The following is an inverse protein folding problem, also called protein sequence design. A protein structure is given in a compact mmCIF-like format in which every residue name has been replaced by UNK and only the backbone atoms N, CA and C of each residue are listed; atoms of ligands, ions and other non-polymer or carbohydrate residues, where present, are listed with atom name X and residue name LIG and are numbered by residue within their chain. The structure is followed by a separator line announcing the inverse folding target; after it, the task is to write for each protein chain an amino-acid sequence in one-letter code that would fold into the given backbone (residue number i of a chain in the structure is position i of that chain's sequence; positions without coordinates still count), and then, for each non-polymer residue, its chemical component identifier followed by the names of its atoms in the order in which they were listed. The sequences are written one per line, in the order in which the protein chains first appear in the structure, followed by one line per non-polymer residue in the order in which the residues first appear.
data_IF_478586686628
#
_entry.id   IF_478586686628
#
_cell.length_a   1.000
_cell.length_b   1.000
_cell.length_c   1.000
_cell.angle_alpha   90.00
_cell.angle_beta   90.00
_cell.angle_gamma   90.00
#
_symmetry.space_group_name_H-M   'P 1'
#
loop_
_entity.id
_entity.type
_entity.pdbx_description
1 polymer ?
#
# COMPACT_ATOMS: atom_id res chain seq x y z
N UNK A 1 -13.44 -6.60 -8.41
CA UNK A 1 -12.33 -6.49 -9.10
C UNK A 1 -11.84 -5.49 -8.57
N UNK A 2 -11.12 -4.59 -7.06
CA UNK A 2 -10.56 -3.49 -7.39
C UNK A 2 -8.86 -2.95 -7.81
N UNK A 3 -9.08 -2.31 -9.01
CA UNK A 3 -8.45 -2.29 -9.60
C UNK A 3 -7.40 -1.22 -9.39
N UNK A 4 -6.36 -1.58 -8.74
CA UNK A 4 -5.24 -0.38 -8.02
C UNK A 4 -5.24 0.85 -9.32
N UNK A 5 -4.77 1.88 -8.68
CA UNK A 5 -4.72 3.36 -9.41
C UNK A 5 -3.28 3.80 -9.53
N UNK A 6 -2.31 3.99 -10.41
CA UNK A 6 -1.06 4.47 -10.39
C UNK A 6 -1.35 5.87 -9.99
N UNK A 7 -0.50 6.62 -8.68
CA UNK A 7 -0.32 7.49 -8.39
C UNK A 7 -0.88 7.30 -6.96
N UNK A 8 -2.38 6.63 -6.84
CA UNK A 8 -2.90 6.61 -5.44
C UNK A 8 -2.23 5.39 -4.31
N UNK A 9 -2.31 5.97 -3.06
CA UNK A 9 -1.80 4.92 -2.12
C UNK A 9 -2.93 4.09 -1.11
N UNK A 10 -1.93 3.14 -1.05
CA UNK A 10 -2.82 2.15 -0.18
C UNK A 10 -2.21 1.10 0.78
N UNK A 11 -2.98 0.66 1.97
CA UNK A 11 -2.35 0.51 3.18
C UNK A 11 -2.44 -1.06 3.34
N UNK A 12 -1.64 -1.76 3.08
CA UNK A 12 -2.04 -3.23 3.55
C UNK A 12 -1.67 -3.79 4.32
N UNK A 13 -2.60 -4.79 5.32
CA UNK A 13 -2.72 -4.84 7.08
C UNK A 13 -2.42 -5.97 7.23
N UNK A 14 -1.38 -6.72 7.95
CA UNK A 14 -0.91 -7.68 7.83
C UNK A 14 -1.21 -8.12 9.87
N UNK A 15 -1.69 -9.30 9.87
CA UNK A 15 -2.25 -10.06 11.13
C UNK A 15 -3.40 -8.94 12.06
N UNK A 16 -3.73 -7.73 11.57
CA UNK A 16 -3.94 -6.96 12.23
C UNK A 16 -3.21 -5.92 13.07
N UNK A 17 -1.82 -6.19 13.38
CA UNK A 17 -0.90 -5.37 13.83
C UNK A 17 0.10 -4.87 12.91
N UNK A 18 -0.07 -5.00 11.83
CA UNK A 18 1.48 -4.32 11.22
C UNK A 18 0.21 -3.77 9.66
N UNK A 19 0.93 -2.43 9.66
CA UNK A 19 0.33 -1.92 8.49
C UNK A 19 1.33 -1.48 8.01
N UNK A 20 1.46 -1.16 6.87
CA UNK A 20 2.18 -0.76 5.49
C UNK A 20 1.63 -0.22 4.27
N UNK A 21 1.91 1.14 4.27
CA UNK A 21 1.76 2.18 3.69
C UNK A 21 2.47 2.42 2.07
N UNK A 22 2.02 2.27 0.96
CA UNK A 22 2.54 2.18 -0.35
C UNK A 22 1.90 2.81 -1.55
N UNK A 23 2.90 3.93 -2.39
CA UNK A 23 2.11 4.78 -3.55
C UNK A 23 2.54 3.32 -4.58
N UNK A 24 1.46 3.31 -5.46
CA UNK A 24 1.48 2.54 -6.79
C UNK A 24 2.06 3.43 -8.02
N UNK A 25 3.68 2.92 -8.01
CA UNK A 25 4.16 3.41 -8.94
C UNK A 25 4.02 3.09 -10.65
N UNK A 26 3.49 2.02 -10.77
CA UNK A 26 3.29 1.65 -12.14
C UNK A 26 2.79 0.07 -11.91
N UNK A 27 1.48 -0.24 -13.05
CA UNK A 27 0.51 -1.22 -13.69
C UNK A 27 1.08 -1.99 -14.26
N UNK A 28 2.10 -2.94 -14.74
CA UNK A 28 2.33 -3.55 -16.12
C UNK A 28 1.53 -5.21 -16.00
N UNK A 29 0.44 -5.25 -16.47
CA UNK A 29 -0.49 -6.18 -16.66
C UNK A 29 -0.02 -7.28 -15.21
N UNK A 30 1.19 -7.84 -15.23
CA UNK A 30 0.81 -8.93 -14.21
C UNK A 30 1.70 -8.69 -13.34
N UNK A 31 2.51 -7.63 -12.35
CA UNK A 31 3.58 -6.70 -12.07
C UNK A 31 2.91 -5.41 -11.32
N UNK A 32 3.25 -5.29 -10.64
CA UNK A 32 2.81 -4.07 -9.63
C UNK A 32 3.71 -3.25 -9.07
N UNK A 33 4.33 -1.87 -9.34
CA UNK A 33 5.31 -1.55 -8.72
C UNK A 33 4.94 -0.56 -7.58
N UNK A 34 5.22 -0.57 -6.30
CA UNK A 34 4.83 -0.24 -5.03
C UNK A 34 6.07 0.82 -4.32
N UNK A 35 5.24 1.52 -4.50
CA UNK A 35 6.65 2.62 -3.51
C UNK A 35 6.48 3.22 -2.31
N UNK A 36 6.83 2.12 -0.62
CA UNK A 36 6.95 2.35 -0.03
C UNK A 36 7.21 3.60 0.54
N UNK A 37 6.51 4.34 1.94
CA UNK A 37 7.06 5.66 2.67
C UNK A 37 8.64 5.62 2.88
N UNK A 38 9.43 4.24 3.10
CA UNK A 38 10.72 4.39 3.27
C UNK A 38 11.46 4.33 2.11
N UNK A 39 10.83 4.67 0.82
CA UNK A 39 11.36 4.58 -0.36
C UNK A 39 12.00 3.18 -0.74
N UNK A 40 11.74 2.36 0.19
CA UNK A 40 11.85 0.78 -0.72
C UNK A 40 11.00 0.69 -1.84
N UNK A 41 11.23 0.29 -2.90
CA UNK A 41 10.06 0.17 -4.10
C UNK A 41 9.99 -1.52 -4.05
N UNK A 42 8.98 -2.13 -3.78
CA UNK A 42 8.54 -3.75 -4.13
C UNK A 42 7.80 -3.71 -5.79
N UNK A 43 7.86 -4.97 -5.89
CA UNK A 43 7.32 -5.24 -7.11
C UNK A 43 6.01 -6.09 -7.05
N UNK A 44 5.74 -6.55 -5.66
CA UNK A 44 4.48 -7.18 -5.57
C UNK A 44 4.46 -7.35 -3.76
N UNK A 45 3.02 -7.34 -3.35
CA UNK A 45 2.92 -7.95 -2.14
C UNK A 45 2.86 -8.61 -1.63
N UNK A 46 3.65 -8.85 -0.31
CA UNK A 46 4.41 -9.65 0.69
C UNK A 46 3.01 -10.97 0.77
N UNK A 47 3.46 -11.83 0.95
CA UNK A 47 1.88 -12.95 0.64
C UNK A 47 1.57 -12.94 2.74
N UNK A 48 0.64 -12.94 2.84
CA UNK A 48 -0.13 -12.06 4.03
C UNK A 48 -1.02 -11.56 4.57
N UNK A 49 -0.89 -10.33 3.93
CA UNK A 49 -1.91 -9.14 3.95
C UNK A 49 -3.46 -10.04 4.51
N UNK A 50 -4.31 -9.46 5.43
CA UNK A 50 -5.65 -10.13 5.69
C UNK A 50 -6.45 -8.53 4.57
N UNK A 51 -6.11 -7.68 4.26
CA UNK A 51 -6.93 -6.64 3.90
C UNK A 51 -6.00 -5.19 3.56
N UNK A 52 -6.63 -4.98 2.24
CA UNK A 52 -6.00 -4.01 1.72
C UNK A 52 -6.83 -2.45 1.17
N UNK A 53 -6.40 -1.56 1.64
CA UNK A 53 -7.33 -0.17 1.69
C UNK A 53 -6.71 0.48 1.29
N UNK A 54 -7.68 1.13 0.13
CA UNK A 54 -7.52 2.47 -0.17
C UNK A 54 -7.97 3.71 0.12
N UNK A 55 -6.71 4.42 -0.71
CA UNK A 55 -6.80 5.87 0.17
C UNK A 55 -6.90 6.95 -0.75
N UNK A 56 -6.94 6.74 -2.22
CA UNK A 56 -6.63 7.81 -3.55
C UNK A 56 -5.55 8.10 -3.44
N UNK A 57 -5.48 9.48 -3.85
CA UNK A 57 -4.11 10.33 -4.09
C UNK A 57 -3.58 10.99 -3.05
N UNK A 58 -4.35 10.55 -1.40
CA UNK A 58 -4.04 11.29 -0.43
C UNK A 58 -2.93 10.03 0.33
N UNK A 59 -1.81 10.32 0.98
CA UNK A 59 -1.46 9.77 1.26
C UNK A 59 -1.24 9.69 3.00
N UNK A 60 -1.88 8.56 3.43
CA UNK A 60 -2.65 8.33 4.77
C UNK A 60 -1.57 8.63 5.82
N UNK A 61 -2.19 9.29 6.48
CA UNK A 61 -1.52 9.86 7.72
C UNK A 61 -1.17 9.13 8.10
N UNK A 62 0.11 8.71 9.36
CA UNK A 62 0.75 7.54 9.91
C UNK A 62 -0.06 7.52 11.53
N UNK A 63 -1.15 7.89 11.64
CA UNK A 63 -2.02 8.47 13.04
C UNK A 63 -1.43 7.13 13.60
N UNK A 64 -0.43 7.94 14.14
CA UNK A 64 -0.20 7.74 15.65
C UNK A 64 -1.27 7.69 16.45
N UNK A 65 -1.84 6.85 16.78
CA UNK A 65 -3.12 7.14 17.85
C UNK A 65 -2.04 7.06 19.10
N UNK A 66 -1.95 8.40 19.46
CA UNK A 66 -0.98 8.70 20.90
C UNK A 66 -2.44 8.28 21.88
N UNK A 67 -1.68 7.43 22.79
CA UNK A 67 -2.82 7.28 24.02
C UNK A 67 -1.13 6.72 25.00
#
# INVERSE_FOLDING_TARGET
MNQMVIGCWYSAIYKSEFRITFQVLALDGKSVSLCREDGAIVDSLPSGYVSLVDHGDCKPENSRVID
#
